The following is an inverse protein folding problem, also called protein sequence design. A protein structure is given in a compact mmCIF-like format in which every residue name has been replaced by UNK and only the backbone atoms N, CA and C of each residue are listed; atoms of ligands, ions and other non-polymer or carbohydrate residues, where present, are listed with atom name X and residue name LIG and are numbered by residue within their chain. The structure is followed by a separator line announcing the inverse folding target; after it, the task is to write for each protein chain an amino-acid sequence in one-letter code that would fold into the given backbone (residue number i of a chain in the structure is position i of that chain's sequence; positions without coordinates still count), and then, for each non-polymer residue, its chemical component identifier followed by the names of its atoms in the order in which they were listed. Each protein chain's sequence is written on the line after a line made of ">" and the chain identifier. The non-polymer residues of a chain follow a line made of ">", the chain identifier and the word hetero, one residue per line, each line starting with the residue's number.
data_IF_609004080188
#
_entry.id   IF_609004080188
#
_cell.length_a   1.000
_cell.length_b   1.000
_cell.length_c   1.000
_cell.angle_alpha   90.00
_cell.angle_beta   90.00
_cell.angle_gamma   90.00
#
_symmetry.space_group_name_H-M   'P 1'
#
loop_
_entity.id
_entity.type
_entity.pdbx_description
1 polymer ?
#
# COMPACT_ATOMS: atom_id res chain seq x y z
N UNK A 1 13.67 -11.10 -7.33
CA UNK A 1 13.43 -11.67 -8.47
C UNK A 1 12.20 -12.46 -7.96
N UNK A 2 11.45 -12.40 -9.38
CA UNK A 2 9.97 -13.13 -9.09
C UNK A 2 9.58 -14.20 -8.54
N UNK A 3 8.35 -14.99 -8.29
CA UNK A 3 8.33 -16.13 -7.98
C UNK A 3 8.94 -17.76 -8.78
N UNK A 4 8.63 -17.07 -10.49
CA UNK A 4 8.83 -18.63 -11.52
C UNK A 4 10.43 -18.05 -11.22
N UNK A 5 10.94 -17.27 -11.12
CA UNK A 5 12.57 -16.94 -11.30
C UNK A 5 13.29 -17.91 -10.13
N UNK A 6 13.16 -17.83 -8.97
CA UNK A 6 13.34 -18.19 -7.96
C UNK A 6 12.89 -20.18 -8.02
N UNK A 7 11.43 -20.22 -7.82
CA UNK A 7 11.14 -21.03 -8.34
C UNK A 7 12.23 -22.44 -8.87
N UNK A 8 12.54 -21.38 -10.48
CA UNK A 8 12.78 -22.52 -11.12
C UNK A 8 14.85 -22.48 -11.42
N UNK A 9 15.52 -21.36 -10.44
CA UNK A 9 16.15 -21.91 -10.04
C UNK A 9 16.71 -22.51 -8.99
N UNK A 10 15.65 -22.97 -7.99
CA UNK A 10 16.06 -23.72 -7.42
C UNK A 10 15.79 -25.44 -8.01
N UNK A 11 14.70 -25.22 -8.50
CA UNK A 11 14.12 -26.84 -9.47
C UNK A 11 15.73 -27.11 -10.35
N UNK A 12 16.57 -26.54 -10.82
CA UNK A 12 17.73 -26.67 -11.88
C UNK A 12 17.16 -27.25 -12.94
N UNK A 13 18.13 -28.22 -13.76
CA UNK A 13 17.72 -29.10 -14.38
C UNK A 13 16.34 -30.13 -14.47
N UNK A 14 16.20 -29.89 -13.21
CA UNK A 14 14.34 -30.95 -13.11
C UNK A 14 13.46 -29.93 -13.55
N UNK A 15 13.63 -28.64 -14.06
CA UNK A 15 12.61 -27.51 -14.71
C UNK A 15 12.48 -28.00 -16.00
N UNK A 16 13.33 -29.05 -16.73
CA UNK A 16 13.57 -29.41 -17.85
C UNK A 16 11.88 -30.27 -17.93
N UNK A 17 11.06 -30.49 -19.19
CA UNK A 17 9.62 -31.34 -19.12
C UNK A 17 8.43 -31.40 -18.18
N UNK A 18 9.14 -30.10 -16.72
CA UNK A 18 8.07 -30.44 -16.13
C UNK A 18 7.04 -29.76 -15.86
N UNK A 19 5.81 -29.45 -15.34
CA UNK A 19 5.01 -28.47 -14.71
C UNK A 19 5.18 -27.66 -13.66
N UNK A 20 4.98 -26.19 -14.46
CA UNK A 20 5.47 -24.92 -13.25
C UNK A 20 3.97 -24.63 -12.83
N UNK A 21 3.17 -24.03 -11.58
CA UNK A 21 1.97 -23.77 -11.18
C UNK A 21 2.77 -22.04 -10.83
N UNK A 22 1.64 -21.46 -11.63
CA UNK A 22 1.85 -20.19 -11.07
C UNK A 22 0.63 -19.28 -10.64
N UNK A 23 0.50 -18.30 -9.40
CA UNK A 23 -0.61 -18.43 -8.91
C UNK A 23 -0.95 -16.94 -9.87
N UNK A 24 -0.17 -16.20 -10.63
CA UNK A 24 -0.95 -15.10 -11.58
C UNK A 24 -0.18 -15.59 -12.89
N UNK A 25 -0.25 -14.79 -13.95
CA UNK A 25 0.08 -14.76 -15.22
C UNK A 25 1.48 -14.07 -15.33
N UNK A 26 2.38 -14.90 -15.90
CA UNK A 26 3.62 -14.39 -16.09
C UNK A 26 3.61 -14.00 -16.90
N UNK A 27 4.89 -12.65 -16.12
CA UNK A 27 4.77 -11.17 -16.90
C UNK A 27 5.96 -11.34 -18.23
N UNK A 28 5.54 -11.10 -19.41
CA UNK A 28 6.10 -11.21 -20.75
C UNK A 28 6.88 -9.65 -21.08
N UNK A 29 6.58 -8.26 -20.14
CA UNK A 29 7.49 -7.25 -20.70
C UNK A 29 9.01 -6.79 -19.53
N UNK A 30 9.98 -6.17 -20.26
CA UNK A 30 10.56 -5.86 -19.61
C UNK A 30 10.47 -4.55 -18.75
N UNK A 31 10.90 -5.26 -17.13
CA UNK A 31 11.07 -4.36 -15.92
C UNK A 31 11.90 -4.03 -15.50
N UNK A 32 12.03 -4.04 -13.82
CA UNK A 32 12.89 -4.10 -12.87
C UNK A 32 14.13 -5.65 -13.54
N UNK A 33 13.32 -6.55 -13.36
CA UNK A 33 14.08 -7.62 -14.06
C UNK A 33 13.51 -8.50 -15.60
N UNK A 34 14.59 -9.16 -16.07
CA UNK A 34 13.71 -10.07 -17.26
C UNK A 34 12.39 -10.52 -17.05
N UNK A 35 11.40 -10.83 -18.66
CA UNK A 35 9.89 -11.72 -18.25
C UNK A 35 10.25 -12.85 -18.12
N UNK A 36 9.55 -13.18 -17.10
CA UNK A 36 9.35 -14.52 -16.42
C UNK A 36 9.07 -15.56 -17.73
N UNK A 37 8.54 -15.20 -18.89
CA UNK A 37 8.25 -16.00 -20.01
C UNK A 37 9.21 -16.37 -20.35
N UNK A 38 10.58 -15.34 -20.68
CA UNK A 38 11.50 -16.12 -21.30
C UNK A 38 12.43 -16.89 -20.79
N UNK A 39 13.02 -16.63 -19.07
CA UNK A 39 12.73 -17.79 -18.06
C UNK A 39 12.24 -19.42 -18.27
N UNK A 40 10.77 -19.08 -18.29
CA UNK A 40 10.33 -20.63 -18.84
C UNK A 40 10.11 -21.15 -19.74
N UNK A 41 10.52 -20.19 -20.74
CA UNK A 41 11.11 -21.04 -22.11
C UNK A 41 12.62 -21.44 -21.67
N UNK A 42 13.27 -20.84 -21.25
CA UNK A 42 14.86 -21.22 -21.09
C UNK A 42 15.12 -22.82 -20.43
N UNK A 43 14.18 -22.34 -19.36
CA UNK A 43 14.16 -23.98 -18.14
C UNK A 43 13.56 -25.68 -19.03
N UNK A 44 12.76 -24.72 -20.56
CA UNK A 44 12.00 -25.76 -21.25
C UNK A 44 11.11 -27.08 -20.49
N UNK A 45 10.49 -26.06 -19.92
CA UNK A 45 9.33 -26.09 -19.20
C UNK A 45 8.17 -26.95 -20.27
N UNK A 46 7.46 -27.77 -19.92
CA UNK A 46 6.79 -28.71 -20.84
C UNK A 46 4.86 -27.89 -20.55
N UNK A 47 4.78 -27.52 -19.51
CA UNK A 47 3.18 -27.49 -18.92
C UNK A 47 3.02 -26.14 -18.02
N UNK A 48 2.55 -25.30 -18.13
CA UNK A 48 2.29 -24.31 -17.17
C UNK A 48 1.07 -23.90 -16.51
N UNK A 49 0.28 -23.85 -15.79
CA UNK A 49 -0.45 -24.04 -15.24
C UNK A 49 -1.12 -22.52 -14.36
N UNK A 50 -1.91 -22.07 -14.49
CA UNK A 50 -1.97 -20.30 -14.12
C UNK A 50 -3.58 -20.11 -13.54
N UNK A 51 -3.34 -19.68 -12.28
CA UNK A 51 -4.89 -19.83 -11.52
C UNK A 51 -5.58 -18.56 -11.88
N UNK A 52 -4.82 -17.08 -12.21
CA UNK A 52 -5.39 -15.79 -12.27
C UNK A 52 -4.36 -15.19 -13.49
N UNK A 53 -5.25 -14.50 -13.83
CA UNK A 53 -4.80 -13.83 -15.18
C UNK A 53 -4.46 -12.44 -14.82
N UNK A 54 -3.09 -11.57 -15.25
CA UNK A 54 -3.10 -9.87 -14.69
C UNK A 54 -3.80 -8.90 -15.39
N UNK A 55 -4.08 -8.24 -14.64
CA UNK A 55 -5.60 -7.01 -14.84
C UNK A 55 -4.87 -6.17 -16.01
N UNK A 56 -3.38 -6.11 -15.17
CA UNK A 56 -2.19 -5.19 -15.95
C UNK A 56 -2.46 -4.81 -17.20
N UNK A 57 -2.75 -3.80 -17.96
CA UNK A 57 -2.75 -3.45 -19.34
C UNK A 57 -2.05 -4.01 -19.90
N UNK A 58 -0.57 -4.23 -19.90
CA UNK A 58 0.78 -4.01 -20.08
C UNK A 58 0.87 -5.45 -20.07
N UNK A 59 0.42 -6.52 -19.28
CA UNK A 59 0.26 -7.96 -19.46
C UNK A 59 -0.43 -8.70 -20.02
N UNK A 60 -1.69 -8.31 -19.65
CA UNK A 60 -3.15 -9.42 -19.43
C UNK A 60 -2.98 -9.82 -20.73
N UNK A 61 -3.40 -11.29 -20.39
CA UNK A 61 -3.29 -12.20 -21.85
C UNK A 61 -1.86 -12.34 -22.41
N UNK A 62 -0.94 -11.62 -22.62
CA UNK A 62 0.07 -11.15 -23.40
C UNK A 62 2.06 -12.70 -22.65
N UNK A 63 1.40 -13.03 -21.79
CA UNK A 63 2.12 -14.18 -21.17
C UNK A 63 1.71 -15.32 -21.69
N UNK A 64 0.64 -15.30 -21.07
CA UNK A 64 -0.03 -17.19 -21.25
C UNK A 64 -0.21 -16.88 -22.90
N UNK A 65 -0.18 -16.11 -23.95
CA UNK A 65 -0.25 -16.42 -25.43
C UNK A 65 0.82 -16.41 -26.15
N UNK A 66 2.18 -15.91 -25.48
CA UNK A 66 3.66 -15.96 -25.48
C UNK A 66 4.03 -17.41 -25.25
N UNK A 67 3.36 -18.31 -24.19
CA UNK A 67 4.12 -19.03 -23.70
C UNK A 67 3.05 -20.53 -24.91
N UNK A 68 2.25 -20.24 -25.53
CA UNK A 68 1.24 -20.75 -26.09
C UNK A 68 2.40 -21.06 -27.30
N UNK A 69 1.67 -19.90 -27.66
CA UNK A 69 3.14 -19.40 -29.29
C UNK A 69 3.99 -20.47 -29.30
N UNK A 70 5.24 -20.36 -28.52
CA UNK A 70 6.25 -21.60 -27.62
C UNK A 70 6.12 -22.26 -27.63
N UNK A 71 4.92 -23.00 -27.77
CA UNK A 71 4.23 -24.29 -28.25
C UNK A 71 4.47 -25.16 -26.73
N UNK A 72 3.79 -24.70 -25.50
CA UNK A 72 3.80 -24.51 -24.10
C UNK A 72 2.41 -25.52 -24.01
N UNK A 73 2.24 -26.31 -23.34
CA UNK A 73 0.58 -26.41 -23.02
C UNK A 73 0.64 -25.37 -21.69
N UNK A 74 -0.81 -24.30 -21.56
CA UNK A 74 -1.16 -23.71 -20.45
C UNK A 74 -2.34 -23.69 -20.10
N UNK A 75 -2.36 -24.14 -19.26
CA UNK A 75 -4.29 -24.20 -18.73
C UNK A 75 -4.42 -23.16 -17.36
N UNK A 76 -5.57 -22.53 -17.80
CA UNK A 76 -5.68 -21.47 -17.19
C UNK A 76 -7.02 -21.10 -16.31
N UNK A 77 -7.10 -20.46 -14.59
CA UNK A 77 -8.40 -20.77 -14.03
C UNK A 77 -8.08 -21.81 -12.93
N UNK A 78 -7.46 -22.39 -13.15
CA UNK A 78 -7.29 -23.74 -11.90
C UNK A 78 -7.12 -22.74 -10.52
N UNK A 79 -8.18 -22.78 -9.26
CA UNK A 79 -7.90 -22.00 -8.15
C UNK A 79 -7.96 -20.78 -8.17
N UNK A 80 -8.73 -20.02 -9.57
CA UNK A 80 -8.91 -18.55 -9.95
C UNK A 80 -9.38 -17.79 -8.57
N UNK A 81 -10.54 -17.95 -8.09
CA UNK A 81 -11.02 -17.74 -6.93
C UNK A 81 -9.98 -17.44 -5.55
N UNK A 82 -9.03 -18.62 -5.58
CA UNK A 82 -8.21 -18.35 -4.15
C UNK A 82 -6.97 -17.64 -4.69
N UNK A 83 -6.49 -17.57 -5.80
CA UNK A 83 -5.38 -16.36 -6.37
C UNK A 83 -5.87 -15.20 -5.74
N UNK A 84 -7.34 -14.99 -6.82
CA UNK A 84 -7.35 -13.64 -6.93
C UNK A 84 -7.65 -13.05 -5.44
N UNK A 85 -8.26 -13.90 -4.05
CA UNK A 85 -8.30 -13.30 -3.20
C UNK A 85 -7.08 -12.81 -2.37
N UNK A 86 -6.38 -13.87 -2.30
CA UNK A 86 -4.56 -13.41 -2.46
C UNK A 86 -4.06 -12.38 -2.86
N UNK A 87 -4.37 -12.01 -4.17
CA UNK A 87 -3.91 -11.05 -4.53
C UNK A 87 -4.94 -9.50 -4.70
N UNK A 88 -6.05 -9.21 -3.55
CA UNK A 88 -6.74 -8.73 -4.18
C UNK A 88 -6.24 -6.96 -4.04
N UNK A 89 -5.84 -6.91 -2.95
CA UNK A 89 -5.11 -5.76 -3.30
C UNK A 89 -4.25 -5.05 -4.43
N UNK A 90 -3.07 -5.91 -5.29
CA UNK A 90 -2.71 -5.90 -6.55
C UNK A 90 -3.80 -5.48 -7.27
N UNK A 91 -4.84 -6.51 -7.98
CA UNK A 91 -5.63 -6.78 -9.06
C UNK A 91 -6.45 -5.51 -8.58
N UNK A 92 -6.62 -5.08 -7.38
CA UNK A 92 -7.97 -3.97 -7.43
C UNK A 92 -7.16 -2.64 -7.46
N UNK A 93 -5.65 -2.67 -7.35
CA UNK A 93 -5.07 -1.15 -7.71
C UNK A 93 -4.45 -1.36 -9.23
N UNK A 94 -4.35 -2.33 -10.10
CA UNK A 94 -4.32 -2.49 -11.04
C UNK A 94 -5.80 -2.26 -12.09
N UNK A 95 -6.79 -2.58 -11.66
CA UNK A 95 -7.99 -2.83 -12.10
C UNK A 95 -8.63 -0.85 -12.01
N UNK A 96 -8.40 -0.64 -11.28
CA UNK A 96 -8.75 0.75 -10.93
C UNK A 96 -7.48 2.07 -10.84
N UNK A 97 -6.15 1.80 -11.03
CA UNK A 97 -5.34 3.00 -11.20
C UNK A 97 -4.98 3.50 -10.37
N UNK A 98 -5.21 3.05 -9.19
CA UNK A 98 -4.86 3.72 -8.26
C UNK A 98 -4.95 2.54 -7.21
N UNK A 99 -3.97 2.72 -5.77
CA UNK A 99 -3.57 2.06 -4.84
C UNK A 99 -5.12 1.64 -4.26
N UNK A 100 -5.35 0.84 -3.16
CA UNK A 100 -6.45 -0.11 -2.59
C UNK A 100 -6.02 0.81 -1.61
N UNK A 101 -6.91 1.12 -1.06
CA UNK A 101 -6.74 1.76 0.37
C UNK A 101 -7.87 1.18 1.28
N UNK A 102 -7.36 0.76 2.75
CA UNK A 102 -7.55 0.17 3.74
C UNK A 102 -7.78 1.77 4.90
N UNK A 103 -8.72 2.10 4.99
CA UNK A 103 -9.51 2.51 6.85
C UNK A 103 -9.23 2.03 7.54
N UNK A 104 -8.24 2.32 8.35
CA UNK A 104 -8.12 1.58 10.17
C UNK A 104 -8.84 3.19 10.36
N UNK A 105 -9.49 2.59 11.68
CA UNK A 105 -9.62 3.28 12.70
C UNK A 105 -9.81 2.39 13.95
N UNK A 106 -9.75 3.27 15.32
CA UNK A 106 -9.66 2.87 16.82
C UNK A 106 -10.72 3.71 17.63
N UNK A 107 -11.64 3.43 18.14
CA UNK A 107 -12.80 4.26 18.69
C UNK A 107 -12.99 3.71 19.65
N UNK A 108 -13.79 4.46 20.41
CA UNK A 108 -14.63 4.12 21.57
C UNK A 108 -16.27 3.69 21.13
N UNK A 109 -16.95 3.03 21.84
CA UNK A 109 -18.00 2.36 21.70
C UNK A 109 -19.07 3.59 20.86
N UNK A 110 -18.95 4.47 21.73
CA UNK A 110 -19.93 5.93 20.85
C UNK A 110 -19.02 6.34 20.14
N UNK A 111 -17.75 6.30 19.37
CA UNK A 111 -17.35 6.48 17.76
C UNK A 111 -16.03 7.52 18.41
N UNK A 112 -15.60 8.10 19.13
CA UNK A 112 -14.81 8.58 19.67
C UNK A 112 -13.26 8.13 19.46
N UNK A 113 -12.84 9.35 18.86
CA UNK A 113 -10.82 8.97 18.88
C UNK A 113 -9.85 9.15 19.49
N UNK A 114 -10.15 10.02 20.36
CA UNK A 114 -10.17 11.26 20.99
C UNK A 114 -11.07 11.53 22.51
N UNK A 115 -10.66 11.48 23.74
CA UNK A 115 -10.99 13.00 24.77
C UNK A 115 -11.26 14.21 24.25
N UNK A 116 -12.49 14.85 24.92
CA UNK A 116 -12.51 16.28 24.70
C UNK A 116 -10.98 16.86 24.69
N UNK A 117 -10.09 16.79 25.43
CA UNK A 117 -8.98 17.13 25.64
C UNK A 117 -7.53 16.93 24.92
N UNK A 118 -8.00 15.97 23.40
CA UNK A 118 -7.83 15.44 22.41
C UNK A 118 -6.48 14.34 23.35
N UNK A 119 -6.37 13.64 24.62
CA UNK A 119 -5.94 12.77 24.38
C UNK A 119 -6.18 11.67 24.36
N UNK A 120 -5.35 10.66 23.67
CA UNK A 120 -6.07 9.40 22.60
C UNK A 120 -4.98 8.30 23.22
N UNK A 121 -4.81 8.44 24.42
CA UNK A 121 -3.36 7.01 24.34
C UNK A 121 -4.06 6.26 25.47
N UNK A 122 -4.23 5.03 24.20
CA UNK A 122 -4.52 3.71 24.39
C UNK A 122 -6.08 3.59 24.54
N UNK A 123 -6.93 3.96 23.97
CA UNK A 123 -8.39 3.48 23.19
C UNK A 123 -8.49 2.06 23.29
N UNK A 124 -7.46 1.69 22.56
CA UNK A 124 -7.83 -0.16 22.30
C UNK A 124 -6.66 -0.42 22.42
N UNK A 125 -6.51 -2.48 23.09
CA UNK A 125 -5.86 -2.94 23.78
C UNK A 125 -4.78 -3.11 23.06
N UNK A 126 -3.49 -4.39 23.94
CA UNK A 126 -2.34 -4.73 22.94
C UNK A 126 -2.69 -5.43 21.98
N UNK A 127 -3.59 -6.42 21.64
CA UNK A 127 -4.22 -7.46 20.48
C UNK A 127 -5.11 -6.25 19.35
N UNK A 128 -5.28 -5.19 19.70
CA UNK A 128 -5.52 -4.47 18.27
C UNK A 128 -4.44 -3.57 17.92
N UNK A 129 -3.37 -3.22 18.72
CA UNK A 129 -2.36 -2.38 18.39
C UNK A 129 -1.29 -3.90 17.48
N UNK A 130 -1.02 -4.74 17.68
CA UNK A 130 -0.80 -6.10 17.04
C UNK A 130 -1.29 -5.90 15.78
N UNK A 131 -2.34 -6.35 15.40
CA UNK A 131 -3.63 -6.55 14.28
C UNK A 131 -3.33 -4.86 13.49
N UNK A 132 -3.19 -3.75 14.28
CA UNK A 132 -2.75 -2.57 13.41
C UNK A 132 -1.32 -2.79 12.49
N UNK A 133 -0.24 -3.46 13.54
CA UNK A 133 0.81 -3.94 12.76
C UNK A 133 1.07 -4.84 12.05
N UNK A 134 0.38 -5.77 12.03
CA UNK A 134 -0.11 -6.57 10.73
C UNK A 134 -0.25 -5.97 9.80
N UNK A 135 -1.57 -5.00 10.00
CA UNK A 135 -2.26 -4.70 8.29
C UNK A 135 -0.61 -3.27 8.03
N UNK A 136 -0.13 -2.99 8.83
CA UNK A 136 1.26 -1.66 8.06
C UNK A 136 1.98 -2.75 7.45
N UNK A 137 2.72 -4.35 7.93
CA UNK A 137 3.25 -5.30 7.35
C UNK A 137 2.86 -5.90 5.89
N UNK A 138 1.78 -5.50 5.45
CA UNK A 138 0.78 -5.72 4.44
C UNK A 138 0.50 -4.74 3.66
N UNK A 139 0.69 -3.69 3.85
CA UNK A 139 0.69 -2.00 3.36
C UNK A 139 1.91 -1.84 2.59
N UNK A 140 1.87 -1.08 1.49
CA UNK A 140 3.17 -0.85 0.17
C UNK A 140 2.92 0.84 1.21
N UNK A 141 2.47 1.49 1.80
CA UNK A 141 2.16 2.42 2.80
C UNK A 141 1.15 2.72 3.59
N UNK A 142 2.00 3.67 4.96
CA UNK A 142 1.12 3.80 6.06
C UNK A 142 0.85 5.67 5.26
N UNK A 143 -0.07 6.21 5.80
CA UNK A 143 -0.92 7.47 5.42
C UNK A 143 -1.58 7.91 6.60
N UNK A 144 -1.02 9.47 6.98
CA UNK A 144 -1.77 9.77 8.02
C UNK A 144 -1.82 11.26 7.18
N UNK A 145 -2.64 12.20 8.12
CA UNK A 145 -2.61 13.78 8.58
C UNK A 145 -1.50 14.27 8.64
N UNK A 146 -1.44 15.46 8.40
CA UNK A 146 -0.07 16.26 9.31
C UNK A 146 -0.02 16.34 10.82
N UNK A 147 -1.41 16.44 11.03
CA UNK A 147 -2.31 16.39 12.32
C UNK A 147 -1.92 16.09 13.47
N UNK A 148 -1.96 14.66 13.08
CA UNK A 148 -1.25 13.39 13.55
C UNK A 148 0.31 13.66 13.96
N UNK A 149 0.88 13.85 12.90
CA UNK A 149 2.40 14.28 12.85
C UNK A 149 2.47 14.92 13.94
N UNK A 150 1.87 16.12 14.20
CA UNK A 150 2.47 17.02 14.77
C UNK A 150 1.69 16.96 16.55
N UNK A 151 0.67 16.18 16.80
CA UNK A 151 -0.07 16.13 17.91
C UNK A 151 1.54 14.14 18.34
N UNK A 152 1.53 13.10 17.80
CA UNK A 152 1.73 12.19 18.24
C UNK A 152 3.17 11.92 17.63
N UNK A 153 4.11 12.63 16.66
CA UNK A 153 5.15 12.63 16.11
C UNK A 153 5.56 11.07 16.11
N UNK A 154 4.41 9.83 15.43
CA UNK A 154 4.96 8.83 15.17
C UNK A 154 5.76 8.38 14.22
N UNK A 155 6.38 7.31 14.14
CA UNK A 155 7.05 6.31 13.73
C UNK A 155 7.11 6.06 12.25
N UNK A 156 5.58 5.66 12.69
CA UNK A 156 5.00 4.81 11.52
C UNK A 156 5.84 3.49 10.94
N UNK A 157 6.21 2.88 11.81
CA UNK A 157 6.79 1.45 11.45
C UNK A 157 6.12 0.56 11.60
N UNK A 158 6.60 -0.79 11.35
CA UNK A 158 5.97 -1.95 11.43
C UNK A 158 6.92 -2.48 12.76
N UNK A 159 5.96 -2.99 13.89
CA UNK A 159 6.91 -3.78 14.69
C UNK A 159 6.01 -4.98 15.28
N UNK A 160 6.89 -5.75 14.62
CA UNK A 160 6.29 -7.59 14.89
C UNK A 160 7.49 -8.02 15.39
N UNK A 161 6.95 -9.37 15.63
CA UNK A 161 8.04 -9.96 16.76
C UNK A 161 7.44 -11.60 15.38
N UNK A 162 8.40 -12.10 14.79
CA UNK A 162 9.84 -11.80 14.59
C UNK A 162 9.71 -10.52 13.38
N UNK A 163 10.89 -9.44 13.03
CA UNK A 163 10.89 -7.99 12.08
C UNK A 163 9.82 -8.88 11.19
N UNK A 164 9.58 -7.84 10.62
CA UNK A 164 8.89 -7.82 8.66
C UNK A 164 9.99 -7.12 7.88
N UNK A 165 10.41 -8.32 6.76
CA UNK A 165 11.30 -7.52 5.74
C UNK A 165 11.63 -6.28 5.54
N UNK A 166 10.29 -5.61 5.27
CA UNK A 166 9.56 -4.67 4.16
C UNK A 166 8.95 -3.93 4.87
N UNK A 167 9.70 -2.54 5.00
CA UNK A 167 8.81 -1.39 5.86
C UNK A 167 8.09 -0.39 4.88
N UNK A 168 7.09 -0.46 5.41
CA UNK A 168 6.51 0.82 4.33
C UNK A 168 6.24 2.20 3.88
N UNK A 169 6.15 2.70 2.90
CA UNK A 169 5.92 4.57 3.18
C UNK A 169 5.34 4.59 3.77
N UNK A 170 5.90 6.09 4.36
CA UNK A 170 5.43 6.68 5.46
C UNK A 170 5.01 7.92 4.66
N UNK A 171 3.42 7.70 4.40
CA UNK A 171 2.82 8.93 3.60
C UNK A 171 2.02 9.92 4.76
N UNK A 172 2.68 11.33 4.66
CA UNK A 172 1.99 12.65 5.39
C UNK A 172 1.14 13.29 4.92
N UNK A 173 0.14 13.46 4.44
CA UNK A 173 -1.17 14.53 3.40
C UNK A 173 -0.68 15.41 4.49
N UNK A 174 0.33 17.28 3.96
CA UNK A 174 0.19 17.97 4.34
C UNK A 174 0.50 19.26 3.36
N UNK A 175 -0.89 19.62 2.94
CA UNK A 175 -0.81 20.36 1.61
C UNK A 175 -0.08 22.10 1.74
N UNK A 176 0.37 22.00 2.92
CA UNK A 176 1.29 23.38 3.61
C UNK A 176 2.64 23.53 3.72
N UNK A 177 2.89 22.18 3.59
CA UNK A 177 4.64 21.71 4.21
C UNK A 177 4.79 21.94 5.07
N UNK A 178 4.44 21.40 6.47
CA UNK A 178 4.21 22.09 7.70
C UNK A 178 5.15 20.75 8.48
N UNK A 179 5.25 19.33 8.00
CA UNK A 179 5.84 18.59 8.31
C UNK A 179 7.54 19.43 9.17
N UNK A 180 7.41 18.72 10.89
CA UNK A 180 8.95 19.81 11.09
C UNK A 180 9.70 18.27 10.09
N UNK A 181 11.27 19.03 10.67
CA UNK A 181 12.49 18.14 9.77
C UNK A 181 13.17 17.27 10.75
N UNK A 182 12.71 17.15 12.09
CA UNK A 182 13.37 16.18 12.57
C UNK A 182 12.12 15.29 13.36
N UNK A 183 11.15 15.52 12.33
CA UNK A 183 10.03 13.90 12.89
C UNK A 183 10.16 13.04 12.59
N UNK A 184 9.93 11.94 13.88
CA UNK A 184 10.51 10.72 13.77
C UNK A 184 10.60 9.20 12.66
N UNK A 185 9.30 9.95 12.28
CA UNK A 185 9.33 9.22 10.70
C UNK A 185 10.12 9.55 9.53
N UNK A 186 10.69 10.88 9.83
CA UNK A 186 12.14 10.54 8.25
C UNK A 186 13.39 10.30 9.26
N UNK A 187 13.31 10.01 10.27
CA UNK A 187 14.63 9.53 10.90
C UNK A 187 14.45 8.17 10.61
N UNK A 188 13.47 7.97 11.56
CA UNK A 188 13.21 5.67 11.30
C UNK A 188 13.49 5.79 9.88
N UNK A 189 14.67 4.63 9.79
CA UNK A 189 14.79 3.83 8.60
C UNK A 189 15.33 4.61 7.47
N UNK A 190 15.59 4.67 6.03
CA UNK A 190 16.04 5.72 5.57
C UNK A 190 14.79 6.88 5.02
N UNK A 191 15.72 7.77 5.03
CA UNK A 191 14.33 9.41 4.28
C UNK A 191 13.59 9.54 3.49
N UNK A 192 14.06 8.47 2.23
CA UNK A 192 13.35 8.43 0.71
C UNK A 192 12.14 7.83 1.25
N UNK A 193 11.96 7.04 2.12
CA UNK A 193 10.48 6.19 2.45
C UNK A 193 9.84 7.20 3.68
N UNK A 194 10.20 8.52 3.86
CA UNK A 194 9.42 9.45 4.31
C UNK A 194 8.39 9.90 2.69
N UNK A 195 7.16 10.22 2.73
CA UNK A 195 6.43 10.76 1.29
C UNK A 195 5.92 11.95 1.93
N UNK A 196 6.01 13.27 1.88
CA UNK A 196 4.91 14.01 2.00
C UNK A 196 4.36 14.52 0.92
N UNK A 197 2.73 14.50 1.26
CA UNK A 197 1.88 14.63 -0.15
C UNK A 197 1.59 16.34 0.33
N UNK A 198 1.93 17.23 -0.69
CA UNK A 198 1.53 18.57 -0.06
C UNK A 198 0.25 19.26 -1.39
N UNK A 199 0.08 20.45 -1.13
CA UNK A 199 -1.12 21.33 -2.16
C UNK A 199 0.19 21.58 -3.17
N UNK A 200 -0.34 21.55 -4.24
CA UNK A 200 0.92 22.47 -5.56
C UNK A 200 0.46 24.30 -5.17
N UNK A 201 -0.04 25.13 -4.19
CA UNK A 201 0.47 25.87 -3.64
C UNK A 201 1.32 25.89 -2.49
N UNK A 202 2.04 24.96 -2.19
CA UNK A 202 2.41 24.53 -0.72
C UNK A 202 3.88 25.91 -0.57
N UNK A 203 4.47 26.28 -0.14
CA UNK A 203 5.34 26.95 0.06
C UNK A 203 6.46 26.29 -0.67
N UNK A 204 7.28 27.18 -1.50
CA UNK A 204 8.58 26.34 -1.86
C UNK A 204 9.63 26.44 -1.28
N UNK A 205 10.17 27.36 -0.36
CA UNK A 205 10.83 26.97 0.16
C UNK A 205 11.24 25.88 1.23
N UNK A 206 9.65 25.54 2.11
CA UNK A 206 9.99 24.33 3.00
C UNK A 206 9.59 23.10 2.18
N UNK A 207 8.57 22.97 0.94
CA UNK A 207 9.24 21.79 -0.03
C UNK A 207 10.51 21.41 -0.46
N UNK A 208 11.35 22.76 -0.47
CA UNK A 208 12.99 22.52 -1.01
C UNK A 208 13.39 21.75 0.74
N UNK A 209 12.98 22.42 1.79
CA UNK A 209 13.99 22.26 3.13
C UNK A 209 13.48 20.96 3.59
N UNK A 210 12.42 19.74 3.24
CA UNK A 210 12.00 18.83 3.18
C UNK A 210 12.74 18.08 2.22
N UNK A 211 12.59 18.18 0.82
CA UNK A 211 13.71 17.34 -0.44
C UNK A 211 15.00 17.44 0.29
N UNK A 212 15.74 18.42 0.65
CA UNK A 212 17.15 18.37 1.16
C UNK A 212 17.40 17.97 2.67
N UNK A 213 16.22 17.10 2.86
CA UNK A 213 16.58 16.32 4.25
C UNK A 213 16.64 14.63 3.25
N UNK A 214 15.89 14.26 2.14
CA UNK A 214 16.07 13.33 1.54
C UNK A 214 14.16 12.70 1.54
N UNK A 215 13.88 13.42 1.74
CA UNK A 215 12.17 13.49 2.19
C UNK A 215 11.38 13.22 0.36
N UNK A 216 10.77 12.59 -0.08
CA UNK A 216 9.68 12.16 -1.79
C UNK A 216 8.74 13.50 -1.42
N UNK A 217 8.63 14.21 -1.63
CA UNK A 217 7.18 15.44 -1.65
C UNK A 217 7.01 15.47 -3.40
N UNK A 218 5.40 15.16 -2.69
CA UNK A 218 4.68 14.86 -4.18
C UNK A 218 3.69 16.35 -4.09
N UNK A 219 3.92 17.33 -5.12
CA UNK A 219 3.20 18.11 -5.38
C UNK A 219 1.63 17.87 -5.96
N UNK A 220 1.08 17.67 -5.65
CA UNK A 220 -0.86 17.13 -5.51
C UNK A 220 -1.54 18.18 -5.78
N UNK A 221 -2.89 18.42 -6.83
CA UNK A 221 -3.47 19.00 -7.25
C UNK A 221 -4.34 19.22 -5.53
N UNK A 222 -4.54 20.47 -5.81
CA UNK A 222 -5.53 21.62 -4.77
C UNK A 222 -6.88 21.24 -4.99
N UNK A 223 -7.52 20.97 -3.73
CA UNK A 223 -9.28 21.02 -3.65
C UNK A 223 -9.44 21.86 -2.16
N UNK A 224 -10.26 23.01 -2.60
CA UNK A 224 -10.31 24.09 -1.33
C UNK A 224 -8.90 24.01 -0.34
N UNK A 225 -7.50 24.33 -0.97
CA UNK A 225 -6.67 24.67 -0.36
C UNK A 225 -6.08 23.18 0.27
N UNK A 226 -6.41 21.94 0.22
CA UNK A 226 -6.22 20.72 0.32
C UNK A 226 -5.95 19.88 -0.45
N UNK A 227 -4.63 19.19 0.00
CA UNK A 227 -4.58 18.19 -1.05
C UNK A 227 -5.55 17.36 -1.52
N UNK A 228 -5.86 17.15 -3.16
CA UNK A 228 -7.04 16.60 -3.41
C UNK A 228 -6.81 14.59 -3.56
N UNK A 229 -7.36 13.83 -2.85
CA UNK A 229 -7.21 12.92 -2.72
C UNK A 229 -6.99 11.47 -3.72
N UNK A 230 -7.80 12.00 -4.91
CA UNK A 230 -8.19 11.38 -5.95
C UNK A 230 -6.56 11.42 -6.78
N UNK A 231 -5.94 12.84 -6.39
CA UNK A 231 -4.46 13.17 -7.44
C UNK A 231 -3.57 12.65 -6.55
N UNK A 232 -3.48 12.86 -5.23
CA UNK A 232 -2.67 11.97 -4.37
C UNK A 232 -2.84 10.41 -4.68
N UNK A 233 -3.98 9.34 -5.13
CA UNK A 233 -3.70 8.57 -5.29
C UNK A 233 -3.62 8.16 -6.61
N UNK A 234 -3.80 8.51 -7.72
CA UNK A 234 -2.86 8.57 -8.75
C UNK A 234 -1.08 8.65 -9.06
N UNK A 235 -0.99 9.46 -7.66
CA UNK A 235 0.89 9.97 -7.61
C UNK A 235 1.31 8.78 -7.22
N UNK A 236 0.71 8.52 -6.30
CA UNK A 236 1.56 7.35 -5.09
C UNK A 236 1.22 5.54 -6.01
N UNK A 237 -0.15 5.29 -7.13
CA UNK A 237 -0.08 4.86 -8.29
C UNK A 237 1.15 4.73 -9.12
N UNK A 238 1.77 6.02 -9.59
CA UNK A 238 2.97 6.37 -10.15
C UNK A 238 4.25 6.10 -9.35
N UNK A 239 3.95 5.77 -8.34
CA UNK A 239 4.95 5.08 -7.44
C UNK A 239 5.14 3.95 -7.48
N UNK A 240 4.83 3.03 -7.80
CA UNK A 240 4.42 1.55 -7.40
C UNK A 240 3.98 1.45 -6.72
N UNK A 241 2.81 1.78 -5.84
CA UNK A 241 2.09 1.46 -4.27
C UNK A 241 0.69 1.46 -5.10
N UNK A 242 0.68 0.01 -4.71
CA UNK A 242 -0.76 -0.84 -4.88
C UNK A 242 -1.40 -1.05 -3.42
N UNK A 243 -1.51 -0.74 -2.36
CA UNK A 243 -2.05 -0.63 -1.37
C UNK A 243 -1.83 0.42 0.15
N UNK A 244 -2.28 1.23 0.33
CA UNK A 244 -2.22 2.01 1.41
C UNK A 244 -3.31 1.28 2.51
N UNK A 245 -2.38 1.59 3.42
CA UNK A 245 -3.43 1.57 5.18
C UNK A 245 -3.12 2.82 5.46
N UNK A 246 -4.69 3.44 5.78
CA UNK A 246 -4.86 5.40 6.14
C UNK A 246 -5.32 5.33 7.45
N UNK A 247 -4.32 5.76 8.15
CA UNK A 247 -4.53 5.91 9.66
C UNK A 247 -4.59 7.14 10.02
N UNK A 248 -5.08 8.06 9.02
CA UNK A 248 -5.74 9.77 8.97
C UNK A 248 -6.74 9.88 10.58
N UNK A 249 -6.27 11.30 11.03
CA UNK A 249 -7.14 11.86 11.83
C UNK A 249 -8.97 12.38 10.83
N UNK A 250 -10.08 12.45 11.41
CA UNK A 250 -11.24 12.66 11.18
C UNK A 250 -11.48 13.12 9.90
N UNK A 251 -10.74 14.24 9.70
CA UNK A 251 -10.88 15.30 8.85
C UNK A 251 -10.12 14.41 6.89
N UNK A 252 -9.14 13.99 7.30
CA UNK A 252 -8.49 12.77 5.94
C UNK A 252 -9.26 11.93 6.05
N UNK A 253 -9.71 10.78 6.83
CA UNK A 253 -10.91 9.70 6.90
C UNK A 253 -12.24 10.53 6.05
N UNK A 254 -12.64 11.30 6.58
CA UNK A 254 -13.75 12.31 5.89
C UNK A 254 -13.46 12.18 4.37
N UNK A 255 -12.41 12.64 4.36
CA UNK A 255 -12.01 13.45 2.91
C UNK A 255 -11.80 12.07 1.67
N UNK A 256 -11.08 10.83 2.54
CA UNK A 256 -11.49 9.68 1.37
C UNK A 256 -12.69 9.14 1.31
N UNK A 257 -13.95 9.09 2.74
CA UNK A 257 -14.83 8.50 2.45
C UNK A 257 -15.72 9.13 1.17
N UNK A 258 -15.77 10.57 1.51
CA UNK A 258 -16.62 11.74 0.64
C UNK A 258 -16.24 11.36 -1.02
N UNK A 259 -14.90 11.57 -0.98
CA UNK A 259 -14.11 10.78 -2.47
C UNK A 259 -14.58 9.35 -2.98
N UNK A 260 -14.71 8.48 -2.28
CA UNK A 260 -15.61 7.40 -2.66
C UNK A 260 -13.83 6.27 -2.92
N UNK A 261 -13.00 6.78 -2.00
CA UNK A 261 -11.51 5.83 -2.37
C UNK A 261 -11.20 5.19 -1.16
N UNK A 262 -12.03 4.60 -0.55
CA UNK A 262 -12.23 3.56 0.65
C UNK A 262 -12.28 2.37 0.21
N UNK A 263 -11.51 1.35 -0.14
CA UNK A 263 -12.08 -0.07 -0.41
C UNK A 263 -11.99 -0.95 0.14
N UNK A 264 -11.46 -0.92 1.57
CA UNK A 264 -11.59 -1.74 2.87
C UNK A 264 -11.39 -0.81 4.34
N UNK A 265 -12.87 -1.47 5.20
CA UNK A 265 -12.55 -0.46 6.31
C UNK A 265 -12.57 -1.44 7.74
N UNK A 266 -11.29 -1.19 8.16
CA UNK A 266 -10.63 -1.81 10.13
C UNK A 266 -10.56 -0.97 11.12
N UNK A 267 -12.21 -1.24 11.35
CA UNK A 267 -12.85 -0.41 13.03
C UNK A 267 -12.20 -1.18 13.82
N UNK A 268 -11.69 -0.64 14.84
CA UNK A 268 -11.28 -1.15 16.22
C UNK A 268 -11.83 -0.99 17.62
N UNK A 269 -12.85 -1.32 17.74
CA UNK A 269 -13.97 -0.79 18.74
C UNK A 269 -13.35 -1.05 20.25
N UNK A 270 -13.15 -0.34 20.93
CA UNK A 270 -13.28 -0.28 22.58
C UNK A 270 -14.44 -0.31 23.27
N UNK A 271 -14.84 -1.07 24.38
CA UNK A 271 -16.07 -0.92 25.50
C UNK A 271 -15.71 0.06 26.00
N UNK A 272 -15.59 1.60 25.89
CA UNK A 272 -15.78 2.95 26.71
C UNK A 272 -16.39 3.57 25.80
N UNK A 273 -17.19 4.54 26.73
CA UNK A 273 -17.97 5.54 26.78
C UNK A 273 -16.87 6.89 26.91
N UNK A 274 -16.45 7.69 25.80
CA UNK A 274 -16.07 9.17 26.24
C UNK A 274 -17.35 9.84 26.54
N UNK A 275 -18.15 10.27 25.50
CA UNK A 275 -19.06 11.36 25.20
C UNK A 275 -18.48 12.45 24.41
N UNK A 276 -19.22 13.89 24.72
CA UNK A 276 -18.58 15.45 24.51
C UNK A 276 -18.92 15.39 22.96
N UNK A 277 -19.35 16.57 23.14
CA UNK A 277 -20.06 17.06 21.67
C UNK A 277 -19.00 17.59 20.80
N UNK A 278 -18.03 18.39 21.68
CA UNK A 278 -16.63 18.25 20.89
C UNK A 278 -15.63 17.46 20.97
N UNK A 279 -15.88 16.27 20.94
CA UNK A 279 -14.45 15.19 21.30
C UNK A 279 -14.57 14.35 19.80
N UNK A 280 -13.17 14.59 19.15
CA UNK A 280 -13.29 14.10 17.71
C UNK A 280 -13.71 12.34 17.68
N UNK A 281 -14.36 12.79 16.30
CA UNK A 281 -14.90 11.26 15.75
C UNK A 281 -14.23 10.95 15.31
N UNK A 282 -14.11 9.82 14.55
CA UNK A 282 -13.47 8.39 13.68
C UNK A 282 -13.67 9.23 11.98
N UNK A 283 -14.69 10.39 11.85
CA UNK A 283 -15.05 11.34 10.19
C UNK A 283 -15.34 12.45 11.23
#
# INVERSE_FOLDING_TARGET
>A
PHAEAEALRQAGDRARGATLYVTLEPCNHQGRTPPCVDAILRARIRRVVVAAGDPNPRVRGGGTRALREAGLEVLSGCREDEARAGNRVFLAAMERLRPHVTLKCAMTLDGKIAAFDRSARWITGDAARLEAHRLRSQSDGVMVGIGTVLADDPALTVRLDPPWPREPLRIVVDSGARLPLAARLIDSGTPARAVVAVADEAPAERVARLEARGVTVLSCKSRDGRVDPADLCARLFALDVTGVLLEGGSELNGAFIEAGLIDRVAIFIAPLLIGGATAPTAV
#
